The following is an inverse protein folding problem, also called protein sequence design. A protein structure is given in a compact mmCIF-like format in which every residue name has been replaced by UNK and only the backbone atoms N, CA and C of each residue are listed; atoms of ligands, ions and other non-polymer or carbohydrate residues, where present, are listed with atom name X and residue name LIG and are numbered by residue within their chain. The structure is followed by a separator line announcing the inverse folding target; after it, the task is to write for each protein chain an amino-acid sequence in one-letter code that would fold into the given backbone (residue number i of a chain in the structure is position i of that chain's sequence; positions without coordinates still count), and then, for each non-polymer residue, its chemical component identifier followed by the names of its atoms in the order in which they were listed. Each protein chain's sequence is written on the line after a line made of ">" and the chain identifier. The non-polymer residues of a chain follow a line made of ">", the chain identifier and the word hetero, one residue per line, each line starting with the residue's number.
data_IF_781137301327
#
_entry.id   IF_781137301327
#
_cell.length_a   1.000
_cell.length_b   1.000
_cell.length_c   1.000
_cell.angle_alpha   90.00
_cell.angle_beta   90.00
_cell.angle_gamma   90.00
#
_symmetry.space_group_name_H-M   'P 1'
#
loop_
_entity.id
_entity.type
_entity.pdbx_description
1 polymer ?
#
# COMPACT_ATOMS: atom_id res chain seq x y z
N UNK A 1 8.87 2.53 31.43
CA UNK A 1 9.83 1.81 30.12
C UNK A 1 8.92 2.55 28.69
N UNK A 2 8.92 3.60 28.08
CA UNK A 2 8.49 4.40 27.88
C UNK A 2 7.87 3.16 26.36
N UNK A 3 6.78 3.35 25.41
CA UNK A 3 6.46 2.85 24.43
C UNK A 3 7.12 3.22 23.08
N UNK A 4 8.51 3.20 23.54
CA UNK A 4 8.76 3.70 21.69
C UNK A 4 9.89 2.47 21.32
N UNK A 5 9.81 1.51 21.83
CA UNK A 5 10.57 0.46 20.72
C UNK A 5 9.96 -0.94 20.45
N UNK A 6 9.47 -0.51 18.82
CA UNK A 6 9.37 -1.21 17.45
C UNK A 6 7.97 -1.01 17.52
N UNK A 7 7.23 -0.51 16.33
CA UNK A 7 6.69 -0.77 15.30
C UNK A 7 6.73 -0.89 14.29
N UNK A 8 6.77 -1.48 13.07
CA UNK A 8 7.44 -1.82 12.44
C UNK A 8 7.62 -1.01 11.19
N UNK A 9 9.10 -0.76 10.85
CA UNK A 9 10.08 0.71 10.73
C UNK A 9 9.85 1.09 9.09
N UNK A 10 8.52 0.41 8.34
CA UNK A 10 7.99 1.33 7.35
C UNK A 10 6.74 1.96 7.05
N UNK A 11 7.17 3.23 6.55
CA UNK A 11 6.13 4.29 7.27
C UNK A 11 5.95 4.47 5.55
N UNK A 12 6.63 4.65 4.17
CA UNK A 12 6.26 4.73 3.04
C UNK A 12 6.19 3.08 2.23
N UNK A 13 4.92 3.08 1.70
CA UNK A 13 4.76 1.68 1.41
C UNK A 13 4.75 2.04 -0.49
N UNK A 14 5.74 2.20 -1.17
CA UNK A 14 5.27 2.33 -2.69
C UNK A 14 4.82 1.30 -3.81
N UNK A 15 4.07 1.89 -4.17
CA UNK A 15 2.87 0.61 -5.33
C UNK A 15 3.14 1.04 -6.81
N UNK A 16 4.25 0.04 -7.46
CA UNK A 16 4.43 0.14 -9.08
C UNK A 16 3.95 -1.98 -9.19
N UNK A 17 3.28 -1.82 -8.84
CA UNK A 17 2.61 -3.77 -8.74
C UNK A 17 1.53 -3.88 -10.63
N UNK A 18 0.79 -2.53 -10.47
CA UNK A 18 -0.06 -2.55 -11.11
C UNK A 18 -0.12 -1.93 -12.45
N UNK A 19 0.69 -2.38 -13.59
CA UNK A 19 1.19 -1.70 -14.81
C UNK A 19 -0.21 -1.83 -15.39
N UNK A 20 -1.09 -2.65 -15.62
CA UNK A 20 -2.46 -2.66 -16.32
C UNK A 20 -3.26 -1.41 -16.33
N UNK A 21 -3.30 -0.87 -15.12
CA UNK A 21 -4.01 0.33 -14.05
C UNK A 21 -3.24 1.36 -14.93
N UNK A 22 -2.08 1.52 -14.95
CA UNK A 22 -1.28 2.38 -15.89
C UNK A 22 -1.46 2.30 -17.53
N UNK A 23 -1.35 1.14 -18.14
CA UNK A 23 -1.65 0.77 -19.39
C UNK A 23 -2.75 1.22 -19.75
N UNK A 24 -3.97 1.13 -19.16
CA UNK A 24 -5.69 1.92 -19.27
C UNK A 24 -5.85 3.02 -19.00
N UNK A 25 -5.31 3.68 -18.34
CA UNK A 25 -4.86 5.14 -17.96
C UNK A 25 -4.18 5.96 -19.29
N UNK A 26 -3.26 6.28 -19.24
CA UNK A 26 -2.06 6.46 -19.75
C UNK A 26 -1.85 6.43 -21.27
N UNK A 27 -2.18 5.36 -21.83
CA UNK A 27 -1.53 4.66 -23.18
C UNK A 27 -2.86 3.94 -24.11
N UNK A 28 -4.23 4.93 -23.84
CA UNK A 28 -5.49 5.08 -24.55
C UNK A 28 -5.34 4.51 -26.51
N UNK A 29 -4.03 4.53 -26.95
CA UNK A 29 -4.20 4.20 -28.33
C UNK A 29 -3.28 3.31 -28.59
N UNK A 30 -3.45 2.72 -29.97
CA UNK A 30 -2.77 1.52 -30.52
C UNK A 30 -1.34 1.79 -30.61
N UNK A 31 -0.62 1.26 -29.42
CA UNK A 31 0.48 1.30 -29.45
C UNK A 31 0.84 -0.24 -29.17
N UNK A 32 2.26 -0.63 -30.00
CA UNK A 32 2.31 -2.36 -29.13
C UNK A 32 2.77 -2.51 -28.18
N UNK A 33 1.94 -3.32 -27.74
CA UNK A 33 1.79 -3.74 -26.29
C UNK A 33 3.99 -3.95 -25.56
N UNK A 34 4.81 -4.41 -26.03
CA UNK A 34 6.37 -4.15 -26.00
C UNK A 34 6.56 -2.50 -25.48
N UNK A 35 6.32 -2.17 -26.55
CA UNK A 35 6.55 -0.35 -26.09
C UNK A 35 6.00 0.37 -25.06
N UNK A 36 4.66 -0.16 -24.96
CA UNK A 36 3.89 0.04 -23.70
C UNK A 36 4.92 -0.39 -22.09
N UNK A 37 4.64 -1.64 -22.66
CA UNK A 37 5.10 -2.30 -21.16
C UNK A 37 7.02 -2.05 -21.03
N UNK A 38 7.59 -0.85 -22.10
CA UNK A 38 9.03 -0.86 -21.83
C UNK A 38 8.73 0.99 -21.23
N UNK A 39 7.91 1.49 -21.82
CA UNK A 39 7.44 2.80 -21.29
C UNK A 39 7.26 3.04 -19.81
N UNK A 40 6.69 1.99 -19.26
CA UNK A 40 5.96 1.61 -18.03
C UNK A 40 7.07 0.99 -16.97
N UNK A 41 8.11 0.26 -17.70
CA UNK A 41 9.54 0.16 -16.83
C UNK A 41 10.37 1.30 -16.81
N UNK A 42 10.86 2.05 -17.56
CA UNK A 42 10.78 2.77 -17.40
C UNK A 42 10.43 4.10 -16.87
N UNK A 43 9.32 4.17 -16.57
CA UNK A 43 8.56 4.91 -15.71
C UNK A 43 8.86 4.30 -14.11
N UNK A 44 8.49 3.22 -13.79
CA UNK A 44 8.91 2.52 -12.54
C UNK A 44 10.17 2.39 -12.36
N UNK A 45 11.22 2.35 -12.99
CA UNK A 45 12.78 2.79 -12.75
C UNK A 45 13.21 4.45 -12.35
N UNK A 46 12.48 5.38 -12.78
CA UNK A 46 12.35 6.40 -12.52
C UNK A 46 11.48 6.77 -10.71
N UNK A 47 10.43 6.46 -10.64
CA UNK A 47 9.91 6.31 -9.45
C UNK A 47 11.18 6.17 -8.21
N UNK A 48 11.59 4.56 -8.76
CA UNK A 48 12.56 3.74 -7.85
C UNK A 48 14.05 4.82 -7.69
N UNK A 49 14.43 5.44 -8.81
CA UNK A 49 15.59 5.92 -9.09
C UNK A 49 15.28 7.30 -7.84
N UNK A 50 13.64 8.20 -7.94
CA UNK A 50 12.92 8.93 -6.72
C UNK A 50 13.82 8.81 -5.62
N UNK A 51 13.21 7.76 -4.94
CA UNK A 51 13.56 6.72 -3.81
C UNK A 51 14.89 6.93 -3.39
N UNK A 52 15.39 5.71 -4.26
CA UNK A 52 17.03 6.05 -4.01
C UNK A 52 17.65 7.14 -3.87
N UNK A 53 17.22 8.45 -4.41
CA UNK A 53 17.93 10.13 -4.27
C UNK A 53 17.52 10.50 -2.70
N UNK A 54 15.98 10.15 -2.86
CA UNK A 54 15.99 10.43 -1.15
C UNK A 54 16.59 10.20 -0.24
N UNK A 55 16.57 8.45 -0.65
CA UNK A 55 17.30 7.73 0.89
C UNK A 55 18.87 8.22 1.22
N UNK A 56 19.64 9.01 0.32
CA UNK A 56 20.73 9.36 0.52
C UNK A 56 20.63 10.79 1.27
N UNK A 57 19.91 11.18 1.60
CA UNK A 57 19.77 12.49 1.64
C UNK A 57 18.32 13.15 2.76
N UNK A 58 17.55 12.53 2.75
CA UNK A 58 16.02 13.03 3.70
C UNK A 58 15.41 11.90 4.73
N UNK A 59 15.49 10.68 3.87
CA UNK A 59 14.43 9.59 4.88
C UNK A 59 15.33 8.40 4.91
N UNK A 60 15.51 7.47 6.12
CA UNK A 60 16.38 6.00 5.91
C UNK A 60 15.44 5.30 5.21
N UNK A 61 16.50 4.55 4.45
CA UNK A 61 15.97 3.34 3.53
C UNK A 61 14.89 2.20 4.21
N UNK A 62 15.16 1.95 5.52
CA UNK A 62 14.55 1.57 6.11
C UNK A 62 12.93 1.71 6.51
N UNK A 63 12.62 2.89 6.34
CA UNK A 63 11.41 3.41 5.90
C UNK A 63 10.42 3.16 5.07
N UNK A 64 11.05 2.76 3.90
CA UNK A 64 10.73 2.34 2.82
C UNK A 64 10.25 1.19 2.43
N UNK A 65 9.29 0.05 1.88
CA UNK A 65 8.85 -0.93 0.55
C UNK A 65 8.53 -0.75 -0.49
N UNK A 66 9.15 -0.77 -1.50
CA UNK A 66 8.47 -0.94 -3.08
C UNK A 66 7.89 -2.46 -3.35
N UNK A 67 6.51 -2.02 -3.48
CA UNK A 67 5.79 -3.07 -3.95
C UNK A 67 6.04 -3.15 -5.82
N UNK A 68 6.58 -4.23 -6.01
CA UNK A 68 6.32 -4.34 -7.68
C UNK A 68 5.47 -6.04 -8.23
N UNK A 69 4.97 -6.04 -9.75
CA UNK A 69 4.66 -6.93 -9.72
C UNK A 69 6.07 -7.96 -10.36
N UNK A 70 5.28 -9.59 -10.96
CA UNK A 70 6.26 -10.59 -11.49
C UNK A 70 6.83 -10.41 -13.32
N UNK A 71 6.64 -9.00 -13.49
CA UNK A 71 7.68 -9.14 -14.91
C UNK A 71 7.86 -7.34 -15.09
N UNK A 72 6.72 -6.39 -15.32
CA UNK A 72 7.41 -4.96 -15.73
C UNK A 72 8.30 -4.13 -14.63
N UNK A 73 8.07 -4.70 -13.57
CA UNK A 73 9.17 -3.66 -12.29
C UNK A 73 10.03 -4.67 -11.59
N UNK A 74 10.16 -5.82 -12.53
CA UNK A 74 11.19 -6.61 -12.35
C UNK A 74 12.97 -5.96 -12.21
N UNK A 75 13.49 -5.01 -12.93
CA UNK A 75 14.21 -3.89 -13.20
C UNK A 75 14.16 -2.91 -11.98
N UNK A 76 13.08 -2.23 -11.51
CA UNK A 76 12.68 -1.81 -10.57
C UNK A 76 12.93 -2.08 -9.12
N UNK A 77 12.22 -3.47 -8.76
CA UNK A 77 12.68 -4.58 -7.35
C UNK A 77 14.33 -4.87 -7.91
N UNK A 78 15.19 -4.91 -8.44
CA UNK A 78 16.24 -5.75 -8.35
C UNK A 78 17.34 -4.03 -7.97
N UNK A 79 17.06 -3.36 -8.67
CA UNK A 79 17.49 -2.19 -8.07
C UNK A 79 17.31 -1.03 -6.54
N UNK A 80 15.80 -1.72 -6.27
CA UNK A 80 15.58 -1.50 -4.58
C UNK A 80 16.64 -1.89 -3.73
N UNK A 81 16.73 -3.44 -4.29
CA UNK A 81 17.59 -4.60 -3.43
C UNK A 81 19.15 -4.34 -3.41
N UNK A 82 19.54 -3.63 -5.06
CA UNK A 82 21.17 -3.01 -4.70
C UNK A 82 21.11 -1.96 -4.22
N UNK A 83 20.02 -1.22 -3.63
CA UNK A 83 20.06 -0.13 -2.80
C UNK A 83 19.92 -0.81 -1.09
N UNK A 84 19.61 -1.68 -0.95
CA UNK A 84 19.26 -2.08 0.60
C UNK A 84 17.97 -1.81 1.19
N UNK A 85 16.73 -1.26 -0.15
CA UNK A 85 15.71 -1.21 0.65
C UNK A 85 14.86 -2.35 -0.06
N UNK A 86 13.99 -2.30 1.43
CA UNK A 86 12.94 -3.61 1.13
C UNK A 86 11.85 -3.55 0.15
N UNK A 87 11.66 -4.72 -0.43
CA UNK A 87 10.73 -4.89 -1.51
C UNK A 87 9.77 -6.05 -1.46
N UNK A 88 8.73 -6.05 -2.11
CA UNK A 88 7.76 -7.24 -1.93
C UNK A 88 6.99 -7.10 -3.39
N UNK A 89 6.66 -8.05 -3.46
CA UNK A 89 5.19 -8.19 -4.17
C UNK A 89 3.93 -9.17 -4.11
N UNK A 90 3.03 -8.45 -4.66
CA UNK A 90 1.54 -8.87 -4.74
C UNK A 90 1.38 -10.45 -5.57
N UNK A 91 1.32 -10.80 -4.64
CA UNK A 91 0.42 -12.16 -4.86
C UNK A 91 -0.79 -12.72 -5.67
N UNK A 92 -0.82 -11.82 -6.98
CA UNK A 92 -2.10 -12.45 -8.00
C UNK A 92 -1.91 -13.24 -8.90
N UNK A 93 -1.13 -13.76 -9.15
CA UNK A 93 -1.10 -15.36 -9.91
C UNK A 93 -0.07 -15.59 -10.33
N UNK A 94 0.31 -17.03 -9.78
CA UNK A 94 0.49 -18.24 -10.35
C UNK A 94 2.26 -18.45 -11.53
N UNK A 95 3.37 -17.25 -11.43
CA UNK A 95 4.16 -17.73 -11.99
C UNK A 95 5.39 -17.45 -10.66
N UNK A 96 6.57 -18.94 -10.52
CA UNK A 96 7.47 -18.27 -9.49
C UNK A 96 8.26 -17.11 -10.34
N UNK A 97 8.34 -16.56 -9.25
CA UNK A 97 9.60 -14.96 -9.95
C UNK A 97 10.60 -15.85 -9.41
N UNK A 98 11.72 -15.24 -10.07
CA UNK A 98 13.27 -15.62 -9.89
C UNK A 98 14.06 -14.79 -8.75
N UNK A 99 13.02 -13.57 -8.08
CA UNK A 99 13.28 -12.57 -7.82
C UNK A 99 12.50 -13.01 -6.30
N UNK A 100 13.88 -13.22 -4.81
CA UNK A 100 13.90 -13.16 -3.83
C UNK A 100 13.21 -11.77 -2.83
N UNK A 101 11.78 -11.81 -2.50
CA UNK A 101 11.21 -10.58 -1.85
C UNK A 101 11.17 -10.84 -0.52
N UNK A 102 11.08 -9.84 0.44
CA UNK A 102 11.56 -9.58 2.01
C UNK A 102 9.76 -9.72 2.01
N UNK A 103 8.64 -9.27 1.05
CA UNK A 103 7.33 -8.80 1.63
C UNK A 103 6.56 -9.76 0.62
N UNK A 104 5.50 -10.35 1.06
CA UNK A 104 4.33 -10.95 0.15
C UNK A 104 2.97 -10.36 0.55
N UNK A 105 2.46 -9.84 -0.57
CA UNK A 105 1.14 -9.43 -0.25
C UNK A 105 0.04 -9.90 -0.74
N UNK A 106 -0.87 -10.09 0.22
CA UNK A 106 -2.33 -10.28 -0.08
C UNK A 106 -3.30 -9.11 -0.16
N UNK A 107 -4.24 -9.08 -1.33
CA UNK A 107 -5.24 -8.27 -1.32
C UNK A 107 -6.71 -8.78 -0.87
N UNK A 108 -7.43 -8.67 -0.03
CA UNK A 108 -8.37 -9.30 0.53
C UNK A 108 -9.66 -8.61 0.42
N UNK A 109 -10.47 -8.84 -0.49
CA UNK A 109 -11.77 -8.41 -1.07
C UNK A 109 -13.31 -8.60 0.53
N UNK A 110 -13.26 -8.52 1.17
CA UNK A 110 -13.96 -8.79 2.76
C UNK A 110 -15.32 -8.90 2.03
N UNK A 111 -15.81 -8.43 0.62
CA UNK A 111 -17.26 -8.86 0.55
C UNK A 111 -17.26 -10.01 0.01
N UNK A 112 -16.22 -11.06 0.00
CA UNK A 112 -16.29 -12.53 -0.44
C UNK A 112 -16.09 -13.55 1.02
N UNK A 113 -15.98 -12.89 1.65
CA UNK A 113 -15.45 -13.47 2.98
C UNK A 113 -16.86 -14.26 4.03
N UNK A 114 -17.59 -12.97 3.88
CA UNK A 114 -18.87 -12.65 4.90
C UNK A 114 -19.71 -13.93 4.55
N UNK A 115 -20.20 -14.66 3.37
CA UNK A 115 -20.48 -16.08 3.54
C UNK A 115 -20.28 -16.65 4.53
N UNK A 116 -20.85 -17.20 5.74
CA UNK A 116 -20.31 -17.95 6.61
C UNK A 116 -19.43 -19.14 6.42
N UNK A 117 -18.95 -19.15 5.41
CA UNK A 117 -18.39 -20.53 5.23
C UNK A 117 -16.57 -20.16 5.82
N UNK A 118 -16.39 -20.39 6.92
CA UNK A 118 -14.88 -20.31 7.01
C UNK A 118 -13.82 -21.12 6.14
N UNK A 119 -13.80 -21.11 5.20
CA UNK A 119 -13.39 -22.36 4.05
C UNK A 119 -12.09 -20.87 3.97
N UNK A 120 -12.80 -19.73 3.60
CA UNK A 120 -11.99 -18.94 3.07
C UNK A 120 -10.57 -18.29 3.70
N UNK A 121 -11.55 -18.07 5.37
CA UNK A 121 -10.22 -17.98 6.50
C UNK A 121 -8.94 -18.67 6.28
N UNK A 122 -9.52 -20.24 5.97
CA UNK A 122 -8.75 -21.26 6.53
C UNK A 122 -7.48 -20.99 5.14
N UNK A 123 -8.31 -20.85 4.09
CA UNK A 123 -7.51 -20.76 2.97
C UNK A 123 -6.22 -19.59 3.30
N UNK A 124 -6.87 -18.74 3.44
CA UNK A 124 -5.65 -17.29 3.66
C UNK A 124 -4.76 -17.84 4.74
N UNK A 125 -5.06 -18.25 6.27
CA UNK A 125 -4.37 -18.91 7.13
C UNK A 125 -3.32 -19.92 6.25
N UNK A 126 -3.77 -20.94 5.50
CA UNK A 126 -2.53 -21.70 5.05
C UNK A 126 -1.57 -20.71 4.03
N UNK A 127 -1.71 -20.21 3.38
CA UNK A 127 -0.94 -18.99 2.60
C UNK A 127 -0.28 -18.48 3.46
N UNK A 128 -0.71 -17.79 4.84
CA UNK A 128 0.16 -16.80 5.23
C UNK A 128 1.37 -17.53 6.37
N UNK A 129 0.78 -18.96 6.68
CA UNK A 129 1.71 -19.96 6.94
C UNK A 129 2.43 -19.84 5.93
N UNK A 130 2.63 -20.67 5.23
CA UNK A 130 3.45 -20.87 3.81
C UNK A 130 4.45 -19.28 3.99
N UNK A 131 3.68 -18.37 3.83
CA UNK A 131 5.01 -17.28 3.74
C UNK A 131 5.63 -17.10 4.75
N UNK A 132 5.48 -17.08 6.02
CA UNK A 132 5.85 -16.88 6.95
C UNK A 132 7.14 -18.43 7.21
N UNK A 133 6.71 -19.35 6.84
CA UNK A 133 7.62 -20.92 6.55
C UNK A 133 8.72 -20.06 5.50
N UNK A 134 8.31 -19.66 4.51
CA UNK A 134 9.36 -19.03 3.69
C UNK A 134 10.27 -18.51 3.59
N UNK A 135 9.63 -17.73 5.25
CA UNK A 135 10.75 -16.41 5.73
C UNK A 135 10.68 -15.07 5.32
N UNK A 136 9.85 -14.91 4.46
CA UNK A 136 9.08 -13.51 4.38
C UNK A 136 7.93 -13.03 5.38
N UNK A 137 8.06 -11.64 5.23
CA UNK A 137 6.75 -11.15 6.14
C UNK A 137 5.68 -10.84 5.53
N UNK A 138 4.62 -10.32 5.95
CA UNK A 138 2.79 -10.52 5.19
C UNK A 138 2.55 -9.46 5.68
N UNK A 139 2.13 -8.78 4.24
CA UNK A 139 1.43 -7.70 3.70
C UNK A 139 -0.04 -7.72 3.72
N UNK A 140 -0.93 -7.64 4.18
CA UNK A 140 -2.75 -7.38 3.68
C UNK A 140 -3.48 -6.70 3.62
N UNK A 141 -3.62 -6.33 2.62
CA UNK A 141 -4.30 -5.52 1.94
C UNK A 141 -6.13 -5.52 2.13
N UNK A 142 -6.50 -4.47 2.92
CA UNK A 142 -8.28 -4.76 3.13
C UNK A 142 -9.05 -3.99 2.43
N UNK A 143 -9.69 -4.71 1.29
CA UNK A 143 -10.30 -4.08 0.27
C UNK A 143 -12.20 -4.35 0.80
N UNK A 144 -12.48 -3.10 1.42
CA UNK A 144 -13.82 -3.05 2.33
C UNK A 144 -14.74 -2.30 0.88
N UNK A 145 -15.64 -3.03 0.28
CA UNK A 145 -16.46 -2.59 -0.80
C UNK A 145 -17.93 -3.47 -0.22
N UNK A 146 -19.12 -2.79 0.43
CA UNK A 146 -20.39 -3.19 0.32
C UNK A 146 -21.08 -3.47 -0.63
N UNK A 147 -21.38 -4.41 -1.08
CA UNK A 147 -22.44 -5.10 -1.81
C UNK A 147 -23.81 -4.08 -1.56
N UNK A 148 -24.84 -4.23 -2.66
CA UNK A 148 -26.14 -3.45 -2.39
C UNK A 148 -26.32 -4.32 -1.38
N UNK A 149 -27.02 -5.81 -1.45
CA UNK A 149 -27.42 -6.48 -0.34
C UNK A 149 -26.81 -5.98 0.71
N UNK A 150 -25.56 -5.93 1.42
CA UNK A 150 -25.21 -5.62 2.51
C UNK A 150 -25.57 -3.61 2.87
N UNK A 151 -25.51 -3.25 2.37
CA UNK A 151 -26.22 -1.67 3.09
C UNK A 151 -27.69 -1.85 2.51
N UNK A 152 -28.45 -2.93 1.93
CA UNK A 152 -29.98 -2.64 2.43
C UNK A 152 -30.16 -3.78 3.11
N UNK A 153 -29.44 -4.60 4.32
CA UNK A 153 -29.22 -4.79 5.09
C UNK A 153 -29.14 -4.32 6.16
N UNK A 154 -27.82 -3.46 6.13
CA UNK A 154 -27.24 -3.35 7.41
C UNK A 154 -27.11 -1.56 7.56
N UNK A 155 -27.87 -0.82 7.03
CA UNK A 155 -28.00 0.68 6.17
C UNK A 155 -27.48 1.30 5.95
N UNK A 156 -26.83 2.55 6.37
CA UNK A 156 -26.44 3.38 5.48
C UNK A 156 -24.66 2.78 5.20
N UNK A 157 -24.20 3.28 4.18
CA UNK A 157 -23.14 2.72 3.66
C UNK A 157 -22.12 2.68 4.78
N UNK A 158 -21.64 4.22 4.83
CA UNK A 158 -20.82 4.17 6.26
C UNK A 158 -21.10 2.91 7.30
N UNK A 159 -21.68 2.92 7.63
CA UNK A 159 -21.92 2.00 9.19
C UNK A 159 -21.33 0.61 8.52
N UNK A 160 -22.06 -0.06 7.09
CA UNK A 160 -21.65 -1.21 6.57
C UNK A 160 -20.59 -1.41 6.70
N UNK A 161 -19.67 -0.16 6.42
CA UNK A 161 -18.30 -0.29 5.93
C UNK A 161 -17.07 -0.70 7.73
N UNK A 162 -17.70 -0.32 8.44
CA UNK A 162 -17.32 -0.78 9.34
C UNK A 162 -17.57 -1.41 10.23
N UNK A 163 -18.92 -2.16 10.16
CA UNK A 163 -19.11 -3.35 10.71
C UNK A 163 -18.78 -4.47 9.79
N UNK A 164 -18.19 -4.35 8.61
CA UNK A 164 -17.59 -5.55 8.03
C UNK A 164 -15.85 -4.97 8.54
N UNK A 165 -15.46 -3.64 8.51
CA UNK A 165 -14.24 -3.53 8.87
C UNK A 165 -14.07 -5.23 10.59
N UNK A 166 -14.91 -4.70 11.25
CA UNK A 166 -15.00 -4.65 12.70
C UNK A 166 -15.29 -6.44 12.62
N UNK A 167 -16.20 -7.34 11.85
CA UNK A 167 -16.06 -8.63 11.76
C UNK A 167 -15.33 -9.36 11.20
N UNK A 168 -13.85 -8.09 10.07
CA UNK A 168 -13.48 -8.91 8.96
C UNK A 168 -11.68 -9.63 10.01
N UNK A 169 -11.56 -8.12 11.11
CA UNK A 169 -10.65 -8.21 11.66
C UNK A 169 -10.35 -9.17 12.76
N UNK A 170 -11.82 -9.05 13.77
CA UNK A 170 -12.04 -10.18 14.53
C UNK A 170 -11.81 -11.71 13.96
N UNK A 171 -12.13 -11.69 12.42
CA UNK A 171 -12.44 -13.25 12.03
C UNK A 171 -10.65 -13.56 12.14
N UNK A 172 -9.73 -12.53 11.31
CA UNK A 172 -8.36 -12.68 10.93
C UNK A 172 -7.67 -12.84 12.12
N UNK A 173 -8.15 -11.86 13.19
CA UNK A 173 -7.46 -12.48 14.92
C UNK A 173 -8.03 -14.09 14.96
N UNK A 174 -9.37 -14.39 15.27
CA UNK A 174 -9.95 -15.39 15.81
C UNK A 174 -9.48 -16.95 14.86
N UNK A 175 -8.68 -16.36 13.43
CA UNK A 175 -7.88 -17.58 12.84
C UNK A 175 -6.17 -17.33 13.18
N UNK A 176 -5.79 -16.22 13.72
CA UNK A 176 -4.13 -16.85 14.15
C UNK A 176 -3.68 -15.46 12.70
N UNK A 177 -4.43 -15.07 11.85
CA UNK A 177 -3.95 -14.56 10.56
C UNK A 177 -3.46 -13.23 11.23
N UNK A 178 -1.92 -13.10 11.34
CA UNK A 178 -1.43 -11.45 11.82
C UNK A 178 -0.21 -11.08 10.74
N UNK A 179 -0.97 -10.39 9.74
CA UNK A 179 0.02 -9.57 9.11
C UNK A 179 1.40 -8.54 9.77
N UNK A 180 2.51 -8.52 9.05
CA UNK A 180 3.52 -7.63 9.48
C UNK A 180 3.00 -5.83 9.28
N UNK A 181 1.74 -5.87 8.30
CA UNK A 181 1.51 -4.76 7.31
C UNK A 181 0.27 -5.03 7.43
N UNK A 182 -0.79 -4.20 7.80
CA UNK A 182 -2.19 -3.86 7.21
C UNK A 182 -1.78 -2.42 6.26
N UNK A 183 -2.57 -2.87 5.04
CA UNK A 183 -3.32 -1.72 4.27
C UNK A 183 -4.79 -1.63 4.46
N UNK A 184 -5.01 -0.73 5.00
CA UNK A 184 -6.64 0.18 4.39
C UNK A 184 -6.56 1.41 4.15
N UNK A 185 -7.89 1.18 3.20
CA UNK A 185 -8.47 2.78 2.52
C UNK A 185 -8.71 3.82 3.48
N UNK A 186 -8.19 4.69 3.23
CA UNK A 186 -7.87 6.01 3.85
C UNK A 186 -9.10 6.63 3.73
N UNK A 187 -10.13 6.83 4.71
CA UNK A 187 -11.58 7.11 4.47
C UNK A 187 -11.65 8.00 5.85
N UNK A 188 -12.84 8.45 6.32
CA UNK A 188 -12.94 9.56 7.78
C UNK A 188 -12.02 8.70 8.88
N UNK A 189 -12.19 9.82 9.41
CA UNK A 189 -11.35 9.79 11.08
C UNK A 189 -11.97 8.59 11.86
N UNK A 190 -13.45 8.48 11.72
CA UNK A 190 -14.15 7.16 12.31
C UNK A 190 -13.76 5.69 11.91
N UNK A 191 -13.59 6.10 10.77
CA UNK A 191 -12.95 4.63 10.18
C UNK A 191 -12.01 4.32 10.62
N UNK A 192 -11.11 4.86 10.03
CA UNK A 192 -9.93 4.85 10.71
C UNK A 192 -9.10 4.73 12.11
N UNK A 193 -9.89 5.37 12.89
CA UNK A 193 -9.97 4.71 14.22
C UNK A 193 -10.19 3.67 14.90
N UNK A 194 -11.91 3.25 14.40
CA UNK A 194 -11.98 1.63 14.47
C UNK A 194 -11.10 1.14 14.03
N UNK A 195 -10.50 0.99 12.23
CA UNK A 195 -9.37 -0.13 12.32
C UNK A 195 -8.28 -0.13 13.25
N UNK A 196 -7.71 1.01 13.46
CA UNK A 196 -6.87 1.18 14.20
C UNK A 196 -6.47 0.25 15.65
N UNK A 197 -7.62 0.55 16.47
CA UNK A 197 -8.54 0.33 17.56
C UNK A 197 -8.67 -1.64 17.51
N UNK A 198 -9.35 -1.41 16.40
CA UNK A 198 -9.07 -3.25 16.25
C UNK A 198 -8.09 -3.71 15.84
N UNK A 199 -6.90 -4.19 15.03
CA UNK A 199 -6.23 -4.56 14.46
C UNK A 199 -4.89 -4.41 15.79
N UNK A 200 -4.92 -3.30 16.67
CA UNK A 200 -3.98 -3.49 17.57
C UNK A 200 -4.47 -4.32 19.08
N UNK A 201 -5.69 -4.32 19.26
CA UNK A 201 -5.94 -5.22 19.56
C UNK A 201 -5.32 -6.39 20.55
N UNK A 202 -5.46 -6.33 21.97
CA UNK A 202 -4.08 -7.25 22.35
C UNK A 202 -2.71 -6.52 22.37
N UNK A 203 -2.22 -5.12 21.93
CA UNK A 203 -1.20 -5.16 22.29
C UNK A 203 -0.33 -5.23 20.83
N UNK A 204 -0.94 -6.21 20.00
CA UNK A 204 -0.38 -6.38 18.79
C UNK A 204 0.52 -5.30 17.66
N UNK A 205 1.93 -5.57 17.48
CA UNK A 205 3.07 -4.45 17.37
C UNK A 205 2.99 -4.61 15.46
N UNK A 206 1.60 -4.39 15.15
CA UNK A 206 1.52 -3.97 13.51
C UNK A 206 1.69 -3.07 13.32
N UNK A 207 1.92 -2.51 12.04
CA UNK A 207 2.38 -1.40 11.08
C UNK A 207 1.25 -0.58 10.01
N UNK A 208 0.20 -0.49 10.27
CA UNK A 208 -0.90 0.33 9.55
C UNK A 208 -1.26 1.40 8.42
N UNK A 209 -1.07 0.75 7.43
CA UNK A 209 -0.64 2.11 5.86
C UNK A 209 -2.23 2.08 5.53
N UNK A 210 -2.15 3.56 4.93
CA UNK A 210 -3.35 4.52 4.94
C UNK A 210 -2.78 4.39 2.86
N UNK A 211 -3.98 3.24 2.02
CA UNK A 211 -3.96 4.08 1.00
C UNK A 211 -5.02 4.66 0.60
N UNK A 212 -4.68 6.05 -0.52
CA UNK A 212 -5.58 6.46 -1.01
C UNK A 212 -6.91 6.00 -1.53
N UNK A 213 -7.66 6.03 -2.00
CA UNK A 213 -8.88 5.45 -3.18
C UNK A 213 -8.38 5.85 -4.23
N UNK A 214 -8.60 4.87 -5.37
CA UNK A 214 -8.24 5.03 -6.77
C UNK A 214 -9.20 6.04 -7.49
N UNK A 215 -10.54 6.26 -6.77
CA UNK A 215 -11.20 7.42 -7.53
C UNK A 215 -11.03 8.57 -7.00
N UNK A 216 -10.41 9.03 -5.99
CA UNK A 216 -9.51 9.81 -5.51
C UNK A 216 -7.94 10.44 -5.65
N UNK A 217 -7.03 9.70 -6.90
CA UNK A 217 -6.18 9.78 -7.75
C UNK A 217 -6.11 11.41 -8.15
N UNK A 218 -7.08 12.28 -8.29
CA UNK A 218 -6.96 13.30 -9.01
C UNK A 218 -6.78 14.79 -8.16
N UNK A 219 -6.39 14.12 -6.79
CA UNK A 219 -6.10 15.27 -5.94
C UNK A 219 -4.73 14.69 -4.71
N UNK A 220 -3.59 14.56 -5.37
CA UNK A 220 -2.83 14.68 -4.81
C UNK A 220 -2.90 16.55 -3.73
N UNK A 221 -3.93 16.00 -2.89
CA UNK A 221 -3.52 17.64 -2.02
C UNK A 221 -2.63 17.61 -1.09
N UNK A 222 -1.65 17.98 -1.15
CA UNK A 222 -0.56 18.45 0.22
C UNK A 222 -1.22 18.07 1.68
N UNK A 223 -2.66 18.74 1.54
CA UNK A 223 -3.51 19.16 2.70
C UNK A 223 -4.29 17.86 2.80
N UNK A 224 -3.92 16.36 3.02
CA UNK A 224 -4.32 14.89 3.68
C UNK A 224 -4.51 15.11 5.17
N UNK A 225 -5.91 16.15 5.73
CA UNK A 225 -5.58 16.37 7.01
C UNK A 225 -6.29 14.88 7.65
N UNK A 226 -6.08 13.69 7.23
CA UNK A 226 -6.72 12.41 8.28
C UNK A 226 -5.56 11.92 8.66
N UNK A 227 -3.91 12.23 8.20
CA UNK A 227 -2.95 10.80 8.68
C UNK A 227 -2.84 11.41 10.40
N UNK A 228 -3.65 12.32 10.64
CA UNK A 228 -3.04 12.87 12.43
C UNK A 228 -4.62 12.64 13.18
N UNK A 229 -5.26 11.89 12.86
CA UNK A 229 -5.99 12.03 13.77
C UNK A 229 -6.69 10.83 14.35
N UNK A 230 -5.61 9.73 14.72
CA UNK A 230 -5.24 7.87 14.79
C UNK A 230 -4.20 7.48 15.18
N UNK A 231 -4.82 7.28 16.87
CA UNK A 231 -3.32 6.32 17.24
C UNK A 231 -3.01 4.87 16.52
N UNK A 232 -1.69 4.67 16.45
CA UNK A 232 -1.74 3.29 15.43
C UNK A 232 -1.51 3.16 14.34
N UNK A 233 -1.81 4.36 13.71
CA UNK A 233 -1.25 4.85 11.95
C UNK A 233 0.36 5.55 11.87
N UNK A 234 0.84 4.31 11.16
CA UNK A 234 2.21 4.64 11.04
C UNK A 234 2.77 4.60 9.87
N UNK A 235 1.85 4.35 8.76
CA UNK A 235 2.45 4.55 7.33
C UNK A 235 1.26 4.66 6.39
N UNK A 236 2.16 4.91 4.82
CA UNK A 236 1.18 5.77 3.94
C UNK A 236 1.36 4.63 2.35
N UNK A 237 0.50 4.25 1.75
CA UNK A 237 0.80 3.65 0.55
C UNK A 237 0.74 4.69 -0.76
N UNK A 238 1.93 5.06 -1.63
CA UNK A 238 1.97 5.62 -2.51
C UNK A 238 1.80 4.75 -3.79
N UNK A 239 0.32 4.88 -4.42
CA UNK A 239 0.51 3.72 -5.60
C UNK A 239 1.40 4.63 -7.24
N UNK A 240 1.79 3.87 -8.07
CA UNK A 240 2.09 4.70 -8.97
C UNK A 240 1.17 5.80 -9.87
N UNK A 241 -0.29 4.83 -10.01
CA UNK A 241 -1.15 6.09 -10.38
C UNK A 241 -1.40 7.25 -10.58
N UNK A 242 -0.92 7.86 -9.03
CA UNK A 242 -0.53 9.10 -8.60
C UNK A 242 -0.34 10.02 -9.60
N UNK A 243 1.01 9.27 -10.39
CA UNK A 243 1.71 10.20 -10.72
C UNK A 243 1.29 10.04 -12.44
N UNK A 244 0.08 9.56 -13.02
CA UNK A 244 -0.33 9.36 -13.98
C UNK A 244 -0.04 10.41 -15.07
N UNK A 245 -0.28 11.95 -14.55
CA UNK A 245 -0.37 13.24 -15.10
C UNK A 245 1.15 13.07 -15.36
N UNK A 246 2.20 13.01 -14.60
CA UNK A 246 3.56 13.79 -14.32
C UNK A 246 4.23 12.68 -15.82
N UNK A 247 3.66 11.10 -15.62
CA UNK A 247 4.08 10.43 -16.69
C UNK A 247 3.35 10.81 -18.18
N UNK A 248 2.54 10.92 -18.58
CA UNK A 248 2.04 12.04 -19.45
C UNK A 248 2.53 13.02 -20.20
N UNK A 249 2.99 13.74 -19.13
CA UNK A 249 3.71 15.15 -19.40
C UNK A 249 5.08 14.87 -19.98
N UNK A 250 5.87 13.99 -19.44
CA UNK A 250 7.30 13.27 -19.87
C UNK A 250 6.82 12.13 -20.68
N UNK A 251 6.60 11.82 -21.21
CA UNK A 251 6.03 10.78 -22.57
C UNK A 251 5.65 11.60 -23.70
N UNK A 252 4.91 12.84 -23.26
CA UNK A 252 4.83 14.20 -24.51
C UNK A 252 6.00 15.19 -24.47
N UNK A 253 7.16 14.80 -23.72
CA UNK A 253 8.51 15.61 -23.83
C UNK A 253 8.00 17.01 -22.92
N UNK A 254 6.60 17.18 -22.22
CA UNK A 254 6.49 18.36 -21.47
C UNK A 254 7.41 18.76 -20.49
N UNK A 255 8.36 17.72 -19.53
CA UNK A 255 8.51 17.92 -18.29
C UNK A 255 10.14 16.99 -18.65
N UNK A 256 10.91 17.48 -18.58
CA UNK A 256 12.16 16.56 -18.57
C UNK A 256 12.41 15.25 -17.41
N UNK A 257 12.99 14.69 -17.33
CA UNK A 257 13.44 13.21 -16.53
C UNK A 257 13.74 13.76 -15.51
N UNK A 258 14.90 14.72 -14.96
CA UNK A 258 14.71 15.48 -14.02
C UNK A 258 13.75 16.04 -13.06
N UNK A 259 12.90 16.97 -14.12
CA UNK A 259 11.54 17.55 -13.30
C UNK A 259 11.00 16.35 -12.61
N UNK A 260 10.63 15.27 -13.14
CA UNK A 260 10.30 13.73 -13.17
C UNK A 260 9.83 13.84 -11.89
N UNK A 261 12.02 13.75 -11.24
CA UNK A 261 12.30 12.69 -9.92
C UNK A 261 12.07 14.09 -9.32
N UNK A 262 12.50 14.90 -9.48
CA UNK A 262 12.26 16.25 -8.29
C UNK A 262 10.77 16.18 -8.44
N UNK A 263 9.66 16.18 -8.73
CA UNK A 263 8.42 16.33 -8.34
C UNK A 263 7.96 15.02 -7.98
N UNK A 264 8.34 13.65 -8.13
CA UNK A 264 7.71 12.41 -7.00
C UNK A 264 8.49 12.40 -5.62
N UNK A 265 9.74 13.38 -6.00
CA UNK A 265 11.00 13.33 -4.33
C UNK A 265 9.99 14.20 -3.77
N UNK A 266 9.68 15.28 -4.06
CA UNK A 266 9.16 16.36 -3.18
C UNK A 266 7.93 15.80 -2.53
N UNK A 267 6.84 14.93 -3.70
CA UNK A 267 5.58 14.66 -3.14
C UNK A 267 5.63 13.22 -1.83
N UNK A 268 7.13 12.81 -1.89
CA UNK A 268 7.03 11.39 -1.00
C UNK A 268 7.79 12.72 0.34
N UNK A 269 8.43 13.25 0.12
CA UNK A 269 9.22 14.22 1.15
C UNK A 269 7.73 14.50 1.84
N UNK A 270 6.85 15.51 1.29
CA UNK A 270 6.00 16.10 1.37
C UNK A 270 4.81 14.99 2.24
N UNK A 271 4.41 14.11 1.89
CA UNK A 271 3.99 12.68 2.39
C UNK A 271 4.51 12.31 3.60
N UNK A 272 5.79 12.20 3.72
CA UNK A 272 6.16 11.33 4.83
C UNK A 272 6.44 12.93 6.00
N UNK A 273 6.66 13.87 5.52
CA UNK A 273 6.65 15.50 7.09
C UNK A 273 4.99 14.97 7.53
N UNK A 274 4.53 15.35 6.60
CA UNK A 274 2.84 15.23 7.08
C UNK A 274 2.28 14.02 7.93
N UNK A 275 3.08 12.98 7.67
CA UNK A 275 3.15 11.75 9.18
C UNK A 275 3.38 11.73 9.84
N UNK A 276 4.84 12.44 9.97
CA UNK A 276 5.50 12.02 11.01
C UNK A 276 5.18 13.39 12.02
N UNK A 277 4.15 14.85 11.63
CA UNK A 277 3.99 15.62 12.21
C UNK A 277 2.97 15.37 12.69
N UNK A 278 1.98 14.08 11.91
CA UNK A 278 0.53 13.93 12.73
C UNK A 278 0.71 13.19 13.97
N UNK A 279 2.10 11.45 13.70
CA UNK A 279 2.50 11.26 14.76
C UNK A 279 2.91 11.78 16.40
N UNK A 280 3.33 13.09 15.66
CA UNK A 280 4.12 13.80 17.59
C UNK A 280 3.22 14.41 18.31
N UNK A 281 1.72 14.58 17.29
CA UNK A 281 0.75 15.47 18.09
C UNK A 281 0.53 14.33 19.33
N UNK A 282 0.21 12.73 19.00
CA UNK A 282 -0.30 11.56 19.49
C UNK A 282 0.35 11.16 20.99
N UNK A 283 2.09 11.75 20.52
CA UNK A 283 2.91 11.87 21.79
C UNK A 283 2.75 12.37 22.60
N UNK A 284 2.24 13.84 22.64
CA UNK A 284 1.62 14.33 23.53
C UNK A 284 0.65 14.62 24.38
N UNK A 285 -0.43 13.47 23.82
CA UNK A 285 -1.47 13.18 24.57
C UNK A 285 -1.32 12.37 25.64
#
# INVERSE_FOLDING_TARGET
>A
MTMSEQQNVNNILIDISNPLKIKNKVFNNLQQDSIINKKISDFYNIITQSIIDITKTSISKENFVILGDDHISESSILRAKSNEIATGINQNNGKPSNIEYEYKTIILDVSKIIDKSYKPLYDLKLVCDQIRQDGNKFILELVIKPSKKDIDSYGKDNEVEKIMLVNIVENLHNFSINPDIWIIENKDSDFISTASAMIHLDDRKNSILLRKSSSDADKIDANNEIFGKSYGINGLVISDYIYEKILRDYINEKISKKDFINTISIDILNAYKNLENANKIYELL
#
